data_IF_710570250784
#
_entry.id   IF_710570250784
#
_cell.length_a   1.000
_cell.length_b   1.000
_cell.length_c   1.000
_cell.angle_alpha   90.00
_cell.angle_beta   90.00
_cell.angle_gamma   90.00
#
_symmetry.space_group_name_H-M   'P 1'
#
loop_
_entity.id
_entity.type
_entity.pdbx_description
1 polymer ?
#
# COMPACT_ATOMS: atom_id res chain seq x y z
N UNK A 1 8.40 -18.11 -26.25
CA UNK A 1 7.57 -18.79 -25.33
C UNK A 1 8.90 -18.89 -24.04
N UNK A 2 8.75 -18.68 -22.62
CA UNK A 2 9.39 -18.81 -21.69
C UNK A 2 9.00 -20.16 -21.11
N UNK A 3 9.58 -20.77 -20.84
CA UNK A 3 9.06 -22.22 -19.98
C UNK A 3 8.34 -22.19 -18.77
N UNK A 4 7.11 -22.36 -18.91
CA UNK A 4 6.25 -22.00 -17.15
C UNK A 4 6.92 -22.82 -16.08
N UNK A 5 6.90 -22.86 -15.48
CA UNK A 5 7.72 -23.58 -14.44
C UNK A 5 6.62 -24.32 -13.45
N UNK A 6 7.67 -25.25 -12.96
CA UNK A 6 6.52 -26.14 -12.12
C UNK A 6 5.76 -25.46 -11.28
N UNK A 7 5.84 -24.34 -10.35
CA UNK A 7 4.81 -24.10 -9.48
C UNK A 7 3.81 -22.93 -10.57
N UNK A 8 4.16 -22.36 -11.84
CA UNK A 8 3.14 -21.67 -12.29
C UNK A 8 2.04 -23.05 -12.75
N UNK A 9 2.73 -24.10 -12.99
CA UNK A 9 1.87 -25.06 -13.58
C UNK A 9 0.71 -25.71 -12.02
N UNK A 10 1.61 -26.27 -10.91
CA UNK A 10 0.86 -26.49 -10.07
C UNK A 10 -0.42 -25.65 -9.92
N UNK A 11 0.15 -24.64 -9.76
CA UNK A 11 -1.27 -23.37 -9.62
C UNK A 11 -2.30 -23.38 -10.74
N UNK A 12 -2.02 -23.45 -11.67
CA UNK A 12 -2.81 -23.41 -12.76
C UNK A 12 -3.89 -24.86 -12.85
N UNK A 13 -3.46 -25.33 -12.50
CA UNK A 13 -3.80 -27.32 -12.10
C UNK A 13 -4.97 -27.11 -11.13
N UNK A 14 -4.50 -26.36 -9.99
CA UNK A 14 -5.20 -26.19 -8.62
C UNK A 14 -6.24 -25.19 -8.99
N UNK A 15 -6.28 -23.93 -9.82
CA UNK A 15 -7.25 -23.36 -10.22
C UNK A 15 -8.11 -23.86 -11.23
N UNK A 16 -7.63 -24.96 -12.10
CA UNK A 16 -8.81 -25.41 -12.71
C UNK A 16 -9.89 -26.48 -11.78
N UNK A 17 -8.96 -27.28 -11.27
CA UNK A 17 -9.00 -28.46 -10.28
C UNK A 17 -10.31 -27.99 -8.97
N UNK A 18 -10.08 -26.54 -8.78
CA UNK A 18 -11.14 -25.69 -7.64
C UNK A 18 -12.13 -25.14 -7.86
N UNK A 19 -12.18 -24.60 -9.59
CA UNK A 19 -12.65 -23.67 -10.35
C UNK A 19 -14.22 -24.71 -10.26
N UNK A 20 -14.79 -25.57 -10.55
CA UNK A 20 -16.01 -26.59 -10.53
C UNK A 20 -16.90 -26.57 -9.17
N UNK A 21 -16.20 -26.35 -8.05
CA UNK A 21 -16.87 -26.53 -6.72
C UNK A 21 -17.22 -24.70 -6.41
N UNK A 22 -16.03 -23.92 -6.74
CA UNK A 22 -16.33 -22.63 -6.67
C UNK A 22 -17.80 -21.99 -7.31
N UNK A 23 -17.65 -22.71 -8.54
CA UNK A 23 -18.91 -22.51 -9.66
C UNK A 23 -20.30 -22.68 -8.96
N UNK A 24 -20.38 -23.88 -8.76
CA UNK A 24 -21.40 -24.37 -7.78
C UNK A 24 -21.72 -23.50 -6.64
N UNK A 25 -20.86 -23.13 -5.93
CA UNK A 25 -21.15 -22.35 -4.57
C UNK A 25 -21.48 -21.00 -5.19
N UNK A 26 -20.91 -20.38 -6.37
CA UNK A 26 -21.21 -19.04 -6.94
C UNK A 26 -23.07 -19.09 -7.59
N UNK A 27 -23.39 -20.26 -7.96
CA UNK A 27 -24.37 -20.34 -9.01
C UNK A 27 -25.69 -20.68 -7.35
N UNK A 28 -25.64 -21.26 -6.66
CA UNK A 28 -26.18 -21.47 -5.25
C UNK A 28 -26.79 -19.94 -4.80
N UNK A 29 -25.17 -18.70 -4.26
CA UNK A 29 -25.50 -17.56 -4.21
C UNK A 29 -26.28 -16.93 -5.08
N UNK A 30 -26.07 -17.38 -6.11
CA UNK A 30 -26.86 -16.88 -7.47
C UNK A 30 -28.21 -16.90 -7.54
N UNK A 31 -28.45 -17.85 -6.98
CA UNK A 31 -30.29 -18.43 -7.83
C UNK A 31 -31.29 -17.82 -7.00
N UNK A 32 -30.25 -17.14 -5.85
CA UNK A 32 -31.34 -16.03 -5.35
C UNK A 32 -32.39 -14.90 -6.22
N UNK A 33 -31.38 -14.54 -7.48
CA UNK A 33 -32.15 -13.90 -8.20
C UNK A 33 -33.04 -14.35 -8.65
N UNK A 34 -33.05 -15.73 -9.47
CA UNK A 34 -33.69 -16.52 -9.78
C UNK A 34 -34.86 -16.65 -9.21
N UNK A 35 -35.03 -16.45 -7.94
CA UNK A 35 -36.26 -16.78 -6.79
C UNK A 35 -37.33 -15.02 -6.75
N UNK A 36 -36.30 -14.15 -7.51
CA UNK A 36 -36.95 -12.74 -7.76
C UNK A 36 -36.13 -12.30 -6.35
N UNK A 37 -35.37 -12.27 -5.54
CA UNK A 37 -34.74 -11.90 -4.33
C UNK A 37 -32.99 -11.19 -5.01
N UNK A 38 -33.30 -9.90 -4.18
CA UNK A 38 -31.96 -9.50 -4.40
C UNK A 38 -30.55 -9.75 -3.73
N UNK A 39 -29.39 -9.91 -3.84
CA UNK A 39 -28.36 -10.08 -3.68
C UNK A 39 -27.54 -8.79 -2.83
N UNK A 40 -27.58 -9.17 -1.71
CA UNK A 40 -26.83 -7.73 -0.77
C UNK A 40 -25.16 -8.27 -0.69
N UNK A 41 -24.65 -6.67 0.11
CA UNK A 41 -23.58 -7.03 -0.47
C UNK A 41 -22.69 -7.90 0.45
N UNK A 42 -23.01 -8.75 1.15
CA UNK A 42 -22.84 -9.88 1.81
C UNK A 42 -23.09 -10.91 1.17
N UNK A 43 -23.41 -10.90 0.34
CA UNK A 43 -23.87 -12.27 -0.70
C UNK A 43 -22.79 -12.09 -1.49
N UNK A 44 -22.01 -11.20 -2.20
CA UNK A 44 -21.24 -10.70 -2.88
C UNK A 44 -19.73 -10.97 -1.98
N UNK A 45 -19.70 -10.56 -0.91
CA UNK A 45 -18.46 -10.96 -0.28
C UNK A 45 -18.60 -12.48 0.07
N UNK A 46 -19.45 -13.31 0.75
CA UNK A 46 -19.50 -14.30 0.77
C UNK A 46 -18.87 -15.51 -0.63
N UNK A 47 -19.15 -14.92 -2.48
CA UNK A 47 -18.83 -14.98 -3.72
C UNK A 47 -17.28 -15.26 -3.83
N UNK A 48 -16.75 -13.84 -2.43
CA UNK A 48 -15.14 -13.15 -3.00
C UNK A 48 -14.53 -14.30 -1.83
N UNK A 49 -15.11 -14.67 -1.08
CA UNK A 49 -13.87 -15.63 0.04
C UNK A 49 -14.42 -16.93 -0.80
N UNK A 50 -15.77 -17.12 -1.28
CA UNK A 50 -15.15 -18.39 -1.54
C UNK A 50 -13.91 -18.60 -3.37
N UNK A 51 -14.25 -17.60 -3.87
CA UNK A 51 -13.19 -17.34 -4.82
C UNK A 51 -11.93 -17.83 -4.48
N UNK A 52 -11.15 -16.77 -3.07
CA UNK A 52 -10.25 -16.57 -2.45
C UNK A 52 -10.08 -17.75 -2.20
N UNK A 53 -10.77 -18.67 -1.21
CA UNK A 53 -10.04 -19.97 -0.67
C UNK A 53 -10.08 -20.98 -1.77
N UNK A 54 -10.84 -21.15 -2.44
CA UNK A 54 -10.84 -22.11 -3.51
C UNK A 54 -9.68 -22.27 -4.79
N UNK A 55 -10.89 -21.24 -5.70
CA UNK A 55 -9.56 -20.96 -7.20
C UNK A 55 -8.50 -19.95 -6.78
N UNK A 56 -8.40 -19.30 -5.75
CA UNK A 56 -7.12 -18.14 -5.60
C UNK A 56 -6.33 -18.91 -4.72
N UNK A 57 -6.29 -20.22 -4.16
CA UNK A 57 -5.79 -20.79 -2.77
C UNK A 57 -5.06 -19.63 -2.10
N UNK A 58 -5.62 -18.83 -1.59
CA UNK A 58 -5.75 -18.12 -0.48
C UNK A 58 -6.24 -18.88 0.89
N UNK A 59 -5.87 -18.41 2.30
CA UNK A 59 -6.64 -19.16 3.03
C UNK A 59 -7.61 -17.81 3.77
N UNK A 60 -8.73 -17.89 4.85
CA UNK A 60 -9.42 -16.76 4.85
C UNK A 60 -8.69 -16.11 5.89
N UNK A 61 -7.63 -16.26 7.42
CA UNK A 61 -7.08 -15.78 7.47
C UNK A 61 -6.10 -14.72 6.80
N UNK A 62 -5.26 -14.72 5.37
CA UNK A 62 -4.78 -14.09 4.78
C UNK A 62 -5.86 -12.96 4.27
N UNK A 63 -7.63 -13.15 4.58
CA UNK A 63 -8.49 -11.97 3.98
C UNK A 63 -8.75 -11.11 5.64
N UNK A 64 -7.82 -10.29 5.82
CA UNK A 64 -8.26 -8.97 7.02
C UNK A 64 -9.07 -8.25 6.51
N UNK A 65 -10.35 -8.37 7.58
CA UNK A 65 -11.34 -6.91 7.36
C UNK A 65 -10.95 -5.72 7.83
N UNK A 66 -10.55 -4.95 6.80
CA UNK A 66 -10.18 -3.44 7.67
C UNK A 66 -11.38 -2.88 7.86
N UNK A 67 -11.66 -2.62 9.21
CA UNK A 67 -12.84 -2.00 9.98
C UNK A 67 -12.77 -0.69 9.39
N UNK A 68 -13.69 0.23 8.58
CA UNK A 68 -13.95 1.23 7.94
C UNK A 68 -13.37 1.76 7.06
N UNK A 69 -12.47 0.95 6.36
CA UNK A 69 -11.24 1.06 5.13
C UNK A 69 -11.76 0.73 3.78
N UNK A 70 -10.96 -0.46 3.85
CA UNK A 70 -11.59 -1.80 2.81
C UNK A 70 -11.99 -2.72 3.04
N UNK A 71 -12.62 -3.51 2.03
CA UNK A 71 -13.43 -4.85 2.44
C UNK A 71 -12.34 -5.77 3.10
N UNK A 72 -11.03 -6.17 2.73
CA UNK A 72 -10.31 -6.61 3.00
C UNK A 72 -9.16 -6.15 2.71
N UNK A 73 -7.95 -6.69 3.36
CA UNK A 73 -6.62 -6.30 3.21
C UNK A 73 -6.23 -7.66 3.03
N UNK A 74 -5.71 -8.01 1.88
CA UNK A 74 -4.40 -9.57 1.99
C UNK A 74 -3.68 -9.29 1.95
N UNK A 75 -3.31 -10.78 3.17
CA UNK A 75 -2.27 -10.39 4.10
C UNK A 75 -1.08 -11.84 3.69
N UNK A 76 0.43 -11.78 3.58
CA UNK A 76 0.94 -13.04 3.44
C UNK A 76 2.37 -13.17 4.82
N UNK A 77 2.26 -13.53 5.63
CA UNK A 77 3.51 -13.15 6.32
C UNK A 77 3.53 -12.34 6.98
N UNK A 78 2.96 -11.22 7.08
CA UNK A 78 2.52 -9.91 7.74
C UNK A 78 3.05 -8.70 6.70
N UNK A 79 2.95 -9.30 5.31
CA UNK A 79 3.30 -8.65 3.91
C UNK A 79 1.89 -8.41 3.53
N UNK A 80 1.24 -7.08 3.49
CA UNK A 80 0.13 -6.62 2.97
C UNK A 80 0.57 -6.78 0.93
N UNK A 81 -0.57 -7.81 0.61
CA UNK A 81 0.07 -7.98 -0.96
C UNK A 81 -0.92 -7.10 -1.49
N UNK A 82 -2.34 -7.20 -1.38
CA UNK A 82 -3.12 -6.19 -1.92
C UNK A 82 -4.00 -5.54 -1.08
N UNK A 83 -5.06 -4.63 -1.70
CA UNK A 83 -6.16 -4.07 -0.88
C UNK A 83 -7.37 -4.26 -1.77
N UNK A 84 -8.19 -4.63 -1.37
CA UNK A 84 -9.56 -5.66 -2.39
C UNK A 84 -11.14 -4.75 -1.25
N UNK A 85 -11.55 -3.88 -2.57
CA UNK A 85 -12.51 -3.44 -2.51
C UNK A 85 -14.07 -4.24 -2.95
N UNK A 86 -14.62 -4.46 -2.75
CA UNK A 86 -16.22 -5.05 -3.29
C UNK A 86 -17.44 -4.12 -3.28
N UNK A 87 -18.40 -4.87 -4.17
CA UNK A 87 -19.40 -3.47 -4.66
C UNK A 87 -20.47 -4.54 -4.74
N UNK A 88 -22.01 -3.77 -4.92
CA UNK A 88 -23.06 -4.77 -4.98
C UNK A 88 -22.80 -5.48 -6.26
N UNK A 89 -23.52 -6.73 -6.73
CA UNK A 89 -23.84 -7.34 -7.76
C UNK A 89 -23.77 -7.23 -8.75
N UNK A 90 -22.82 -7.06 -9.65
CA UNK A 90 -22.92 -6.51 -11.29
C UNK A 90 -22.67 -5.36 -11.53
N UNK A 91 -22.27 -4.02 -10.37
CA UNK A 91 -22.40 -2.88 -10.50
C UNK A 91 -21.36 -2.34 -11.54
N UNK A 92 -19.73 -3.26 -11.90
CA UNK A 92 -19.51 -2.80 -12.58
C UNK A 92 -19.84 -3.12 -14.18
N UNK A 93 -20.43 -3.96 -14.53
CA UNK A 93 -21.69 -4.51 -16.02
C UNK A 93 -20.63 -4.96 -16.68
N UNK A 94 -19.38 -5.38 -16.33
CA UNK A 94 -18.41 -5.55 -17.51
C UNK A 94 -17.42 -4.53 -18.09
N UNK A 95 -17.74 -3.35 -17.11
CA UNK A 95 -17.13 -2.21 -18.51
C UNK A 95 -16.03 -1.44 -17.63
N UNK A 96 -14.89 -1.75 -18.24
CA UNK A 96 -13.43 -1.03 -17.06
C UNK A 96 -13.42 0.51 -17.08
N UNK A 97 -14.02 1.15 -17.91
CA UNK A 97 -14.53 2.71 -17.78
C UNK A 97 -15.97 2.38 -16.83
N UNK A 98 -16.40 2.19 -16.54
CA UNK A 98 -17.69 2.06 -15.91
C UNK A 98 -17.12 2.69 -14.24
N UNK A 99 -17.93 4.03 -13.61
CA UNK A 99 -17.97 4.85 -13.50
C UNK A 99 -17.83 4.60 -11.51
N UNK A 100 -18.32 3.21 -11.48
CA UNK A 100 -18.20 2.27 -9.83
C UNK A 100 -17.58 2.15 -9.87
N UNK A 101 -16.68 1.54 -10.88
CA UNK A 101 -15.24 0.65 -10.65
C UNK A 101 -14.45 1.53 -10.60
N UNK A 102 -14.33 2.66 -11.12
CA UNK A 102 -13.37 3.60 -11.37
C UNK A 102 -13.53 4.21 -9.44
N UNK A 103 -14.81 4.44 -9.11
CA UNK A 103 -14.60 4.95 -7.54
C UNK A 103 -14.10 3.96 -7.23
N UNK A 104 -14.70 2.46 -7.26
CA UNK A 104 -13.99 1.28 -6.19
C UNK A 104 -12.54 1.20 -5.83
N UNK A 105 -11.95 1.67 -7.28
CA UNK A 105 -10.33 1.06 -7.29
C UNK A 105 -10.00 2.59 -6.61
N UNK A 106 -10.34 3.33 -6.72
CA UNK A 106 -9.98 4.80 -5.99
C UNK A 106 -10.09 4.67 -4.50
N UNK A 107 -10.98 3.89 -4.01
CA UNK A 107 -11.33 3.71 -2.48
C UNK A 107 -10.46 3.00 -2.44
N UNK A 108 -9.95 1.83 -3.14
CA UNK A 108 -8.84 0.95 -2.68
C UNK A 108 -7.37 1.82 -2.88
N UNK A 109 -7.69 2.18 -3.27
CA UNK A 109 -6.28 3.21 -3.83
C UNK A 109 -5.38 4.01 -2.20
N UNK A 110 -6.79 4.69 -1.82
CA UNK A 110 -6.49 5.64 -0.21
C UNK A 110 -6.18 4.57 0.47
N UNK A 111 -6.38 3.21 0.66
CA UNK A 111 -5.82 2.32 2.06
C UNK A 111 -4.55 1.85 0.97
N UNK A 112 -4.52 1.51 0.01
CA UNK A 112 -3.46 1.01 -0.75
C UNK A 112 -2.10 1.75 -0.11
N UNK A 113 -2.43 2.96 -0.14
CA UNK A 113 -1.20 4.19 -0.09
C UNK A 113 -0.68 4.29 1.62
N UNK A 114 -2.18 3.81 2.45
CA UNK A 114 -1.96 3.54 3.49
C UNK A 114 -1.35 2.63 4.35
N UNK A 115 -0.99 1.71 3.43
CA UNK A 115 -0.88 -0.03 3.55
C UNK A 115 0.37 -0.26 3.00
N UNK A 116 1.29 0.56 2.21
CA UNK A 116 2.53 0.49 1.08
C UNK A 116 2.39 -0.79 0.55
N UNK A 117 1.39 -1.06 0.00
CA UNK A 117 0.66 -1.77 -0.88
C UNK A 117 0.66 -1.19 -2.45
N UNK A 118 1.13 -1.61 -3.68
CA UNK A 118 0.38 -0.45 -4.80
C UNK A 118 -0.22 -1.94 -5.60
N UNK A 119 -0.79 -2.89 -5.17
CA UNK A 119 -1.88 -3.26 -5.73
C UNK A 119 -2.93 -3.47 -4.97
N UNK A 120 -4.04 -3.26 -5.92
CA UNK A 120 -5.60 -2.85 -5.76
C UNK A 120 -6.36 -4.31 -6.67
N UNK A 121 -7.81 -4.54 -5.64
CA UNK A 121 -8.56 -5.33 -6.58
C UNK A 121 -9.79 -4.61 -6.37
N UNK A 122 -10.46 -4.79 -7.32
CA UNK A 122 -12.12 -4.67 -7.05
C UNK A 122 -13.23 -5.65 -8.04
N UNK A 123 -13.94 -5.94 -6.98
CA UNK A 123 -14.86 -7.02 -7.04
C UNK A 123 -16.57 -6.82 -7.18
N UNK A 124 -17.29 -7.32 -8.24
CA UNK A 124 -18.67 -6.80 -7.96
C UNK A 124 -19.53 -8.61 -8.14
N UNK A 125 -19.22 -8.82 -7.88
CA UNK A 125 -19.61 -10.94 -7.76
C UNK A 125 -19.69 -11.28 -9.35
N UNK A 126 -19.26 -10.62 -10.12
CA UNK A 126 -19.04 -11.02 -11.23
C UNK A 126 -17.98 -10.60 -12.12
N UNK A 127 -17.41 -9.37 -12.18
CA UNK A 127 -16.28 -9.10 -12.59
C UNK A 127 -14.83 -8.75 -11.54
N UNK A 128 -14.00 -9.61 -11.70
CA UNK A 128 -12.70 -9.14 -10.63
C UNK A 128 -11.69 -8.25 -11.99
N UNK A 129 -11.13 -7.05 -10.82
CA UNK A 129 -10.52 -6.56 -11.41
C UNK A 129 -8.97 -6.60 -10.69
N UNK A 130 -7.66 -6.39 -11.69
CA UNK A 130 -6.31 -6.18 -10.62
C UNK A 130 -5.67 -4.86 -11.14
N UNK A 131 -5.87 -3.73 -10.39
CA UNK A 131 -5.15 -2.39 -10.67
C UNK A 131 -3.45 -2.43 -9.74
N UNK A 132 -2.81 -1.53 -10.29
CA UNK A 132 -1.43 -0.94 -10.09
C UNK A 132 -1.52 0.71 -9.29
N UNK A 133 -1.52 0.91 -8.10
CA UNK A 133 -1.16 2.22 -7.81
C UNK A 133 0.52 2.74 -8.41
N UNK A 134 0.60 3.29 -9.14
CA UNK A 134 2.02 3.84 -9.47
C UNK A 134 2.52 5.15 -8.91
N UNK A 135 3.57 5.18 -8.67
CA UNK A 135 4.21 6.24 -7.67
C UNK A 135 3.70 8.38 -7.77
N UNK A 136 2.92 8.30 -9.26
CA UNK A 136 2.39 9.65 -9.58
C UNK A 136 0.73 9.75 -9.29
N UNK A 137 0.27 8.68 -8.54
CA UNK A 137 -0.83 8.19 -8.17
C UNK A 137 -1.87 8.21 -9.66
N UNK A 138 -1.12 7.54 -9.79
CA UNK A 138 -2.37 6.95 -11.92
C UNK A 138 -2.12 5.51 -11.25
N UNK A 139 -3.56 5.06 -11.23
CA UNK A 139 -4.12 3.83 -11.04
C UNK A 139 -4.02 2.96 -12.36
N UNK A 140 -3.54 2.02 -12.63
CA UNK A 140 -3.29 1.13 -13.84
C UNK A 140 -3.61 0.45 -13.79
N UNK A 141 -5.17 -0.06 -14.17
CA UNK A 141 -5.82 -1.25 -14.31
C UNK A 141 -5.10 -2.55 -15.79
N UNK A 142 -4.67 -3.45 -15.45
CA UNK A 142 -3.99 -4.45 -15.98
C UNK A 142 -4.65 -5.30 -16.21
N UNK A 143 -6.15 -6.27 -15.54
CA UNK A 143 -6.44 -7.30 -15.95
C UNK A 143 -8.30 -6.76 -15.11
N UNK A 144 -8.89 -7.55 -15.96
CA UNK A 144 -10.59 -7.24 -16.03
C UNK A 144 -11.12 -8.64 -15.97
N UNK A 145 -11.64 -9.63 -15.35
CA UNK A 145 -12.02 -10.99 -15.42
C UNK A 145 -13.63 -10.62 -15.08
N UNK A 146 -14.19 -11.86 -15.73
CA UNK A 146 -15.49 -12.27 -15.64
C UNK A 146 -15.66 -13.77 -15.37
N UNK A 147 -15.74 -13.55 -14.37
CA UNK A 147 -15.88 -15.08 -13.41
C UNK A 147 -17.14 -15.84 -13.41
N UNK A 148 -18.17 -15.13 -14.16
CA UNK A 148 -19.28 -16.40 -14.82
C UNK A 148 -19.27 -16.92 -15.76
N UNK A 149 -18.18 -18.31 -16.04
CA UNK A 149 -18.28 -18.80 -17.14
C UNK A 149 -17.80 -20.18 -16.66
N UNK A 150 -17.76 -20.86 -17.84
CA UNK A 150 -18.40 -22.60 -17.11
C UNK A 150 -16.68 -23.13 -16.86
N UNK A 151 -15.64 -22.76 -17.64
CA UNK A 151 -14.16 -23.11 -17.55
C UNK A 151 -13.71 -21.95 -16.40
N UNK A 152 -12.22 -21.93 -15.85
CA UNK A 152 -12.03 -20.90 -15.14
C UNK A 152 -11.17 -20.18 -16.43
N UNK A 153 -11.08 -18.67 -16.18
CA UNK A 153 -10.27 -17.51 -17.27
C UNK A 153 -8.81 -17.93 -16.95
N UNK A 154 -8.16 -18.11 -17.72
CA UNK A 154 -6.67 -18.28 -17.86
C UNK A 154 -6.00 -16.82 -17.00
N UNK A 155 -6.71 -15.92 -16.84
CA UNK A 155 -5.72 -13.98 -16.68
C UNK A 155 -5.96 -14.50 -15.04
N UNK A 156 -7.04 -15.42 -14.34
CA UNK A 156 -7.24 -15.60 -12.70
C UNK A 156 -6.33 -15.63 -12.04
N UNK A 157 -5.19 -16.73 -12.81
CA UNK A 157 -3.99 -17.34 -12.38
C UNK A 157 -3.39 -15.82 -11.85
N UNK A 158 -3.32 -14.74 -12.20
CA UNK A 158 -2.59 -13.35 -11.75
C UNK A 158 -3.39 -12.33 -10.88
N UNK A 159 -4.39 -13.72 -9.88
CA UNK A 159 -5.05 -13.10 -8.71
C UNK A 159 -4.43 -14.10 -7.61
N UNK A 160 -3.46 -15.38 -7.96
CA UNK A 160 -3.08 -15.62 -6.76
C UNK A 160 -1.72 -15.56 -6.30
N UNK A 161 -1.10 -15.85 -5.05
CA UNK A 161 -0.03 -15.72 -4.37
C UNK A 161 1.10 -15.64 -5.44
N UNK A 162 1.49 -16.67 -6.28
CA UNK A 162 2.27 -16.34 -7.78
C UNK A 162 2.10 -15.47 -8.64
N UNK A 163 0.92 -15.56 -9.08
CA UNK A 163 0.79 -14.51 -10.35
C UNK A 163 0.34 -13.41 -10.14
N UNK A 164 0.31 -12.64 -8.99
CA UNK A 164 -0.09 -11.42 -8.95
C UNK A 164 1.19 -10.26 -8.86
N UNK A 165 2.28 -10.82 -8.61
CA UNK A 165 3.63 -10.52 -9.07
C UNK A 165 3.90 -10.09 -10.49
N UNK A 166 3.17 -11.15 -11.19
CA UNK A 166 3.77 -11.58 -13.07
C UNK A 166 2.23 -11.00 -13.81
N UNK A 167 1.40 -10.26 -13.29
CA UNK A 167 0.55 -9.91 -14.06
C UNK A 167 0.80 -8.35 -15.29
N UNK A 168 0.37 -8.98 -16.35
CA UNK A 168 0.78 -8.12 -17.66
C UNK A 168 1.28 -6.83 -17.53
N UNK A 169 1.92 -6.33 -18.28
CA UNK A 169 2.68 -4.99 -18.14
C UNK A 169 1.32 -4.24 -19.20
N UNK A 170 0.58 -5.06 -19.79
CA UNK A 170 -0.44 -3.65 -20.53
C UNK A 170 -1.29 -3.71 -19.28
N UNK A 171 -1.24 -1.84 -19.74
CA UNK A 171 -2.70 -1.27 -18.93
C UNK A 171 -3.72 -1.04 -20.01
N UNK A 172 -4.86 -1.43 -19.50
CA UNK A 172 -5.96 -1.68 -20.15
C UNK A 172 -6.88 0.14 -20.01
N UNK A 173 -6.61 0.55 -18.92
CA UNK A 173 -6.92 2.13 -18.52
C UNK A 173 -6.42 2.70 -17.65
N UNK A 174 -5.96 3.94 -17.34
CA UNK A 174 -5.56 4.60 -16.37
C UNK A 174 -6.48 5.41 -16.07
N UNK A 175 -6.43 5.73 -14.98
CA UNK A 175 -7.25 6.48 -14.12
C UNK A 175 -6.57 7.30 -12.60
N UNK A 176 -6.70 8.69 -13.40
CA UNK A 176 -5.82 9.75 -12.15
C UNK A 176 -6.46 9.57 -10.90
N UNK A 177 -5.61 9.62 -10.23
CA UNK A 177 -5.97 9.53 -8.42
C UNK A 177 -5.35 10.52 -8.12
N UNK A 178 -6.27 11.74 -7.02
CA UNK A 178 -5.56 12.76 -6.30
C UNK A 178 -5.42 12.38 -4.99
N UNK A 179 -4.28 12.05 -4.62
CA UNK A 179 -4.14 11.27 -3.21
C UNK A 179 -3.94 12.33 -2.15
N UNK A 180 -4.27 13.53 -2.95
CA UNK A 180 -4.46 15.33 -1.99
C UNK A 180 -5.89 15.07 -1.41
N UNK A 181 -6.64 14.95 -1.77
CA UNK A 181 -8.25 14.47 -1.63
C UNK A 181 -8.29 13.91 -0.59
N UNK A 182 -7.58 13.17 -0.03
CA UNK A 182 -7.74 12.00 1.18
C UNK A 182 -7.15 12.42 2.40
N UNK A 183 -8.09 13.44 3.15
CA UNK A 183 -8.07 14.04 4.36
C UNK A 183 -7.23 13.15 5.38
N UNK A 184 -7.42 12.12 5.64
CA UNK A 184 -6.72 11.02 6.53
C UNK A 184 -5.19 10.99 6.54
N UNK A 185 -4.74 11.15 5.22
CA UNK A 185 -3.46 11.55 4.83
C UNK A 185 -2.78 12.87 5.49
N UNK A 186 -3.36 12.98 6.38
CA UNK A 186 -3.41 15.55 6.50
C UNK A 186 -3.41 14.89 8.04
N UNK A 187 -2.25 15.59 8.56
CA UNK A 187 -2.46 16.26 9.99
C UNK A 187 -2.00 17.56 10.22
N UNK A 188 -2.54 18.30 11.09
CA UNK A 188 -2.99 19.45 11.67
C UNK A 188 -1.71 19.75 12.73
N UNK A 189 -0.36 20.43 12.30
CA UNK A 189 0.97 21.01 12.81
C UNK A 189 1.12 22.47 13.15
N UNK A 190 0.62 22.63 14.60
CA UNK A 190 1.02 24.06 14.37
C UNK A 190 0.02 25.16 13.50
N UNK A 191 -1.24 24.52 13.44
CA UNK A 191 -1.73 25.58 12.43
C UNK A 191 -1.75 25.35 10.88
N UNK A 192 -0.66 24.71 10.24
CA UNK A 192 -0.59 23.73 9.01
C UNK A 192 -1.12 22.44 8.93
N UNK A 193 -1.43 22.05 7.87
CA UNK A 193 -1.85 20.85 7.43
C UNK A 193 -1.04 20.12 6.45
N UNK A 194 -0.21 19.04 7.38
CA UNK A 194 0.65 18.46 7.05
C UNK A 194 0.02 17.27 6.43
N UNK A 195 0.98 16.67 4.70
CA UNK A 195 0.37 15.50 4.48
C UNK A 195 1.46 14.70 5.36
N UNK A 196 1.37 13.37 5.06
CA UNK A 196 2.04 12.25 5.88
C UNK A 196 3.46 12.15 5.42
N UNK A 197 3.78 12.32 4.09
CA UNK A 197 4.90 12.59 3.64
C UNK A 197 6.36 13.62 4.19
N UNK A 198 5.67 14.45 4.83
CA UNK A 198 6.16 15.66 5.57
C UNK A 198 6.85 15.39 6.63
N UNK A 199 6.58 14.06 7.26
CA UNK A 199 6.74 13.57 8.69
C UNK A 199 8.05 12.55 7.96
N UNK A 200 9.26 12.67 8.81
CA UNK A 200 10.77 12.02 9.09
C UNK A 200 10.21 10.03 9.09
N UNK A 201 9.02 10.32 10.03
CA UNK A 201 8.82 8.71 9.84
C UNK A 201 6.98 9.10 10.69
N UNK A 202 7.02 7.78 10.19
CA UNK A 202 5.08 7.40 10.08
C UNK A 202 5.29 5.72 10.70
N UNK A 203 4.58 5.75 11.45
CA UNK A 203 4.83 3.95 12.18
C UNK A 203 3.39 3.65 11.47
N UNK A 204 2.25 3.68 12.01
CA UNK A 204 0.49 3.80 11.59
C UNK A 204 0.33 4.82 10.86
N UNK A 205 0.33 5.07 9.57
CA UNK A 205 0.03 6.13 8.84
C UNK A 205 -2.11 6.29 9.42
N UNK A 206 -2.76 5.67 10.04
CA UNK A 206 -3.81 6.08 10.51
C UNK A 206 -3.21 6.55 12.11
N UNK A 207 -2.81 6.25 12.64
CA UNK A 207 -2.68 6.62 14.19
C UNK A 207 -1.34 7.93 13.95
N UNK A 208 -2.26 9.38 13.61
CA UNK A 208 -1.63 10.89 13.49
C UNK A 208 -0.72 10.86 14.91
N UNK A 209 -0.37 10.00 15.97
CA UNK A 209 0.14 10.00 17.06
C UNK A 209 1.47 9.57 16.53
N UNK A 210 1.66 8.31 16.10
CA UNK A 210 3.09 8.44 15.22
C UNK A 210 3.83 8.91 14.38
N UNK A 211 2.68 9.81 13.68
CA UNK A 211 3.57 10.48 13.25
C UNK A 211 4.66 11.62 13.32
N UNK A 212 5.75 11.71 13.14
CA UNK A 212 7.12 11.94 14.15
C UNK A 212 8.11 12.75 13.14
N UNK A 213 8.17 13.95 13.69
CA UNK A 213 9.31 14.60 12.82
C UNK A 213 9.47 15.23 11.47
N UNK A 214 8.20 16.35 11.78
CA UNK A 214 8.00 17.16 10.37
C UNK A 214 9.19 17.66 10.14
N UNK A 215 9.41 17.75 8.95
CA UNK A 215 10.36 18.38 8.41
C UNK A 215 10.17 18.91 7.11
N UNK A 216 9.21 18.74 6.30
CA UNK A 216 8.75 19.65 5.19
C UNK A 216 7.58 20.81 5.69
N UNK A 217 7.27 21.89 4.19
CA UNK A 217 6.05 22.73 4.47
C UNK A 217 4.80 22.05 3.68
N UNK A 218 3.95 22.55 3.81
CA UNK A 218 2.53 22.31 3.40
C UNK A 218 2.61 21.54 1.65
N UNK A 219 3.64 22.74 0.67
CA UNK A 219 3.80 22.39 -0.43
C UNK A 219 4.98 21.45 -0.63
N UNK A 220 5.14 20.53 0.20
CA UNK A 220 6.36 19.26 -0.07
C UNK A 220 7.68 19.74 -0.01
N UNK A 221 7.99 21.02 -0.30
CA UNK A 221 9.57 21.53 -0.04
C UNK A 221 10.20 21.00 1.61
N UNK A 222 11.36 21.35 1.79
CA UNK A 222 12.00 21.01 2.62
C UNK A 222 12.33 22.14 3.70
N UNK A 223 11.65 21.99 4.82
CA UNK A 223 11.18 23.05 5.84
C UNK A 223 13.10 23.29 6.64
N UNK A 224 13.61 24.34 5.98
CA UNK A 224 14.87 24.40 6.82
C UNK A 224 15.33 24.58 8.20
N UNK A 225 14.23 25.01 8.21
CA UNK A 225 13.68 25.33 10.22
C UNK A 225 13.60 24.18 10.72
N UNK A 226 13.22 23.07 10.32
CA UNK A 226 12.18 21.92 11.12
C UNK A 226 13.43 20.59 10.76
N UNK A 227 14.01 20.93 9.89
CA UNK A 227 14.98 19.16 9.46
C UNK A 227 15.88 19.15 10.33
N UNK A 228 16.55 20.34 11.18
CA UNK A 228 18.04 20.18 12.02
C UNK A 228 16.99 20.04 13.07
N UNK A 229 16.11 20.12 13.77
CA UNK A 229 15.18 19.54 14.61
C UNK A 229 14.96 18.39 14.52
N UNK A 230 14.51 17.78 13.47
CA UNK A 230 14.17 16.21 13.08
C UNK A 230 15.46 15.44 13.55
N UNK A 231 16.25 15.96 13.42
CA UNK A 231 17.62 14.94 13.15
C UNK A 231 17.99 15.27 14.55
N UNK A 232 17.57 16.26 15.57
CA UNK A 232 18.13 16.09 16.70
C UNK A 232 17.01 15.75 17.44
N UNK A 233 15.81 15.35 17.31
CA UNK A 233 15.15 14.85 17.78
C UNK A 233 15.34 13.26 17.81
N UNK A 234 16.04 12.71 16.35
CA UNK A 234 16.49 11.24 16.44
C UNK A 234 17.70 11.01 16.87
N UNK A 235 18.97 11.72 16.69
CA UNK A 235 20.09 11.31 16.58
C UNK A 235 21.22 11.98 17.85
N UNK A 236 20.55 13.02 18.73
CA UNK A 236 21.28 13.81 19.57
C UNK A 236 20.82 13.44 21.02
N UNK A 237 21.65 13.41 21.39
CA UNK A 237 22.01 13.24 22.84
C UNK A 237 21.04 13.17 24.12
N UNK A 238 21.50 15.31 23.16
CA UNK A 238 20.43 16.17 23.81
C UNK A 238 18.87 16.02 23.28
N UNK A 239 18.09 14.95 22.73
CA UNK A 239 17.10 15.89 21.68
C UNK A 239 16.87 17.05 21.21
N UNK A 240 15.44 16.86 20.94
CA UNK A 240 15.48 18.19 21.01
C UNK A 240 14.32 18.86 21.71
N UNK A 241 14.20 19.88 22.30
CA UNK A 241 13.55 20.55 23.63
C UNK A 241 13.38 19.12 24.75
N UNK A 242 14.05 18.47 24.89
CA UNK A 242 14.66 17.95 25.77
C UNK A 242 13.83 16.12 25.61
N UNK A 243 13.13 16.37 24.52
CA UNK A 243 12.20 15.01 23.80
C UNK A 243 13.29 14.23 22.60
N UNK A 244 13.38 12.83 22.91
CA UNK A 244 14.18 12.18 22.47
C UNK A 244 13.36 10.84 21.27
N UNK A 245 13.69 10.09 20.60
CA UNK A 245 13.60 8.83 19.66
C UNK A 245 13.30 8.31 21.00
N UNK A 246 12.86 7.22 21.23
CA UNK A 246 12.83 6.39 22.11
C UNK A 246 12.13 5.27 21.07
N UNK A 247 12.99 3.49 21.23
CA UNK A 247 12.10 2.38 20.85
C UNK A 247 11.10 2.45 20.40
N UNK A 248 10.12 2.87 21.62
CA UNK A 248 8.55 2.62 21.47
C UNK A 248 7.98 3.78 20.76
N UNK A 249 8.50 5.16 20.17
CA UNK A 249 8.04 6.04 19.53
C UNK A 249 8.56 5.54 18.03
N UNK A 250 9.78 5.54 18.04
CA UNK A 250 10.29 4.93 16.80
C UNK A 250 11.36 4.20 16.74
N UNK A 251 10.74 2.41 16.25
CA UNK A 251 11.57 1.76 16.64
C UNK A 251 12.88 1.55 15.98
N UNK A 252 13.98 0.94 16.49
CA UNK A 252 15.32 0.99 16.27
C UNK A 252 15.39 0.54 14.78
N UNK A 253 15.00 -0.80 14.34
CA UNK A 253 15.02 -0.63 12.85
C UNK A 253 14.48 -0.14 12.35
N UNK A 254 13.55 1.19 12.38
CA UNK A 254 13.18 2.74 11.80
C UNK A 254 14.09 3.51 11.15
N UNK A 255 15.01 3.89 12.14
CA UNK A 255 16.19 4.61 12.17
C UNK A 255 16.87 5.16 11.18
N UNK A 256 17.41 4.00 10.74
CA UNK A 256 18.28 4.24 9.69
C UNK A 256 17.45 4.80 8.41
N UNK A 257 16.25 3.98 7.93
CA UNK A 257 15.18 5.10 7.11
C UNK A 257 14.77 6.00 7.60
N UNK A 258 14.88 6.73 8.55
CA UNK A 258 14.40 8.05 8.87
C UNK A 258 15.57 8.80 8.88
N UNK A 259 16.69 8.41 8.81
CA UNK A 259 17.64 9.33 8.72
C UNK A 259 18.26 9.29 7.42
N UNK A 260 18.18 7.98 6.43
CA UNK A 260 18.49 8.26 5.41
C UNK A 260 17.54 8.93 4.16
N UNK A 261 16.43 9.50 4.82
CA UNK A 261 15.05 10.25 4.41
C UNK A 261 15.69 11.45 4.67
N UNK A 262 15.61 12.17 6.10
CA UNK A 262 16.53 13.27 6.24
C UNK A 262 17.65 13.82 5.42
N UNK A 263 18.76 13.00 5.36
CA UNK A 263 19.86 12.95 4.81
C UNK A 263 19.57 13.13 2.78
N UNK A 264 18.40 12.75 2.49
CA UNK A 264 17.61 13.08 1.33
C UNK A 264 17.09 14.46 1.08
N UNK A 265 17.02 14.92 2.19
CA UNK A 265 16.04 16.07 2.36
C UNK A 265 17.65 17.50 2.32
N UNK A 266 18.37 17.04 2.98
CA UNK A 266 19.85 17.76 3.50
C UNK A 266 20.12 17.85 1.75
N UNK A 267 20.53 16.74 1.08
CA UNK A 267 20.82 16.65 -0.22
C UNK A 267 20.20 17.70 -1.25
N UNK A 268 18.50 17.34 -0.96
CA UNK A 268 17.89 18.68 -1.79
C UNK A 268 17.89 19.56 -2.01
N UNK A 269 18.54 20.60 -0.78
CA UNK A 269 18.62 21.78 -0.51
C UNK A 269 20.04 22.11 -0.56
N UNK A 270 21.00 20.95 -0.91
CA UNK A 270 22.57 21.72 -0.96
C UNK A 270 23.53 21.69 0.26
N UNK A 271 22.84 20.84 1.25
CA UNK A 271 23.44 21.20 2.58
C UNK A 271 23.86 19.33 2.72
N UNK A 272 23.75 18.32 2.33
CA UNK A 272 24.69 17.18 2.24
C UNK A 272 25.83 17.47 2.43
N UNK A 273 26.88 17.57 2.93
CA UNK A 273 28.42 17.68 3.16
C UNK A 273 28.78 16.43 3.84
N UNK A 274 29.91 15.84 3.23
CA UNK A 274 31.01 15.41 4.50
C UNK A 274 31.47 16.20 5.59
N UNK A 275 31.40 15.70 6.66
CA UNK A 275 32.17 16.67 7.61
C UNK A 275 33.89 16.41 7.90
N UNK A 276 34.16 17.94 8.13
CA UNK A 276 35.89 18.10 8.08
C UNK A 276 36.22 17.33 9.26
N UNK A 277 35.50 16.87 10.35
CA UNK A 277 36.25 15.86 11.52
C UNK A 277 34.71 15.31 11.90
N UNK A 278 34.87 14.07 11.99
CA UNK A 278 33.40 13.22 12.54
C UNK A 278 33.49 13.83 13.89
N UNK A 279 34.60 13.49 14.69
CA UNK A 279 34.45 13.74 16.33
C UNK A 279 35.18 15.07 17.22
N UNK A 280 34.46 16.46 16.88
CA UNK A 280 35.17 17.62 16.90
C UNK A 280 35.07 17.70 18.68
N UNK A 281 36.07 18.53 19.28
CA UNK A 281 36.01 18.48 20.45
C UNK A 281 35.33 19.82 21.06
N UNK A 282 34.41 19.30 21.44
CA UNK A 282 33.35 20.83 22.47
C UNK A 282 32.85 21.59 21.45
N UNK A 283 31.22 21.32 22.08
CA UNK A 283 30.13 22.08 21.69
C UNK A 283 29.31 20.74 21.00
N UNK A 284 27.77 21.09 20.52
CA UNK A 284 27.03 19.99 20.14
C UNK A 284 27.37 20.22 18.91
N UNK A 285 27.14 18.86 17.93
CA UNK A 285 27.63 18.65 16.75
C UNK A 285 26.29 19.38 15.67
N UNK A 286 26.83 19.92 14.56
CA UNK A 286 25.41 20.37 13.71
C UNK A 286 24.75 18.97 13.63
N UNK A 287 23.57 19.32 13.45
CA UNK A 287 22.55 18.59 12.99
C UNK A 287 22.73 17.56 11.72
N UNK A 288 23.19 18.25 10.77
CA UNK A 288 23.82 17.05 9.41
C UNK A 288 25.21 16.71 9.84
N UNK A 289 25.75 17.18 10.62
CA UNK A 289 27.07 16.20 10.71
C UNK A 289 26.80 15.46 11.49
N UNK A 290 25.39 15.11 12.23
CA UNK A 290 26.05 14.47 13.34
C UNK A 290 24.62 12.96 12.67
N UNK A 291 23.69 13.59 11.29
CA UNK A 291 23.38 12.60 10.85
C UNK A 291 24.45 12.19 9.50
N UNK A 292 25.17 12.63 9.16
CA UNK A 292 26.30 12.01 8.49
C UNK A 292 27.07 11.10 8.54
N UNK A 293 27.71 11.48 10.27
CA UNK A 293 28.21 10.16 11.11
C UNK A 293 27.67 9.30 11.34
N UNK A 294 26.24 9.47 11.83
CA UNK A 294 25.74 8.50 11.98
C UNK A 294 25.33 7.33 10.87
N UNK A 295 25.29 7.66 9.73
CA UNK A 295 24.76 6.99 8.14
C UNK A 295 26.00 5.98 7.90
N UNK A 296 27.23 7.13 8.30
CA UNK A 296 28.49 6.50 8.00
C UNK A 296 28.84 5.20 8.79
N UNK A 297 28.54 5.04 9.79
CA UNK A 297 28.89 4.51 11.01
C UNK A 297 28.18 2.78 10.44
N UNK A 298 26.72 3.23 9.88
CA UNK A 298 25.88 2.05 9.39
C UNK A 298 26.49 1.48 7.71
N UNK A 299 27.02 2.14 7.24
CA UNK A 299 27.44 1.54 5.84
C UNK A 299 26.49 2.45 4.78
N UNK A 300 25.44 3.49 5.18
CA UNK A 300 24.53 3.75 4.46
C UNK A 300 24.84 5.28 3.75
N UNK A 301 26.31 5.96 3.92
CA UNK A 301 26.29 7.27 3.61
C UNK A 301 26.17 7.22 1.51
N UNK A 302 26.57 6.15 1.38
CA UNK A 302 26.65 6.12 -0.12
C UNK A 302 25.12 5.47 -0.59
N UNK A 303 24.14 5.54 0.23
CA UNK A 303 22.45 5.20 -0.04
C UNK A 303 22.05 6.89 -0.53
N UNK A 304 22.60 8.56 -0.35
CA UNK A 304 22.06 9.26 0.08
C UNK A 304 22.10 10.05 -1.44
#
# INVERSE_FOLDING_TARGET
MGYSTKIEKDIRDHLDMKWLDFQDRYRRIASKLESGMRLHEKDVETMFQALAEGPLGYEIEQLNTQQNYADYALIDRGLKLAIIEIKSFRLFANDIECPHLQSALVQAARYANRHRTPYIMAFDGETIVLARVDPSNIINVHLAVNIKCDQAPPDLFFFTHYGLFRHPTNVLCAIPYDASEDEGLYKNHHGVKLHYSCFAYVGDIRDKSTWIAPYRNEDGSVDTNRIGHAVNYLLSPGGYRGQKATSQRIPNAATPFVALKLAKAYKEIGKWNKPESLFGFGGKPDPQCLLWTYLYQHGLDDAV
#
